data_IF_127276518158
#
_entry.id   IF_127276518158
#
_cell.length_a   1.000
_cell.length_b   1.000
_cell.length_c   1.000
_cell.angle_alpha   90.00
_cell.angle_beta   90.00
_cell.angle_gamma   90.00
#
_symmetry.space_group_name_H-M   'P 1'
#
loop_
_entity.id
_entity.type
_entity.pdbx_description
1 polymer ?
#
# COMPACT_ATOMS: atom_id res chain seq x y z
N UNK A 1 -5.97 13.45 2.01
CA UNK A 1 -6.12 12.39 1.41
C UNK A 1 -6.92 11.39 1.41
N UNK A 2 -8.06 10.40 0.28
CA UNK A 2 -8.75 9.22 0.56
C UNK A 2 -7.94 8.54 1.29
N UNK A 3 -8.43 7.38 1.71
CA UNK A 3 -7.90 6.16 2.84
C UNK A 3 -8.14 5.37 2.54
N UNK A 4 -7.41 4.08 2.62
CA UNK A 4 -7.75 2.88 2.41
C UNK A 4 -7.38 1.39 3.15
N UNK A 5 -7.93 0.41 3.60
CA UNK A 5 -7.58 -0.11 4.92
C UNK A 5 -6.33 -0.69 4.86
N UNK A 6 -5.19 -0.76 3.83
CA UNK A 6 -4.05 -0.56 4.32
C UNK A 6 -3.54 -2.18 4.74
N UNK A 7 -3.39 -2.96 3.24
CA UNK A 7 -3.29 -4.85 3.60
C UNK A 7 -2.11 -5.29 4.70
N UNK A 8 -1.08 -4.44 4.53
CA UNK A 8 0.43 -4.46 5.39
C UNK A 8 0.39 -4.34 6.31
N UNK A 9 -0.03 -3.22 6.74
CA UNK A 9 0.13 -2.48 8.59
C UNK A 9 -0.91 -3.71 9.11
N UNK A 10 -2.23 -4.06 8.61
CA UNK A 10 -3.35 -5.22 9.11
C UNK A 10 -2.47 -5.97 9.54
N UNK A 11 -2.22 -6.89 8.16
CA UNK A 11 -1.24 -8.46 8.37
C UNK A 11 -0.17 -7.84 9.18
N UNK A 12 0.61 -7.11 9.58
CA UNK A 12 1.64 -7.03 10.85
C UNK A 12 0.73 -6.76 11.98
N UNK A 13 0.13 -5.74 12.33
CA UNK A 13 -0.97 -6.36 13.31
C UNK A 13 -1.10 -7.52 13.96
N UNK A 14 -2.29 -8.44 12.94
CA UNK A 14 -2.43 -9.69 12.77
C UNK A 14 -0.99 -10.51 13.31
N UNK A 15 0.26 -10.54 12.89
CA UNK A 15 0.94 -11.13 13.53
C UNK A 15 1.62 -10.89 14.75
N UNK A 16 1.28 -9.56 15.42
CA UNK A 16 1.69 -9.25 16.73
C UNK A 16 0.51 -9.30 17.69
N UNK A 17 -0.54 -10.03 17.17
CA UNK A 17 -1.58 -11.11 17.95
C UNK A 17 -2.80 -9.73 18.35
N UNK A 18 -2.56 -8.45 17.50
CA UNK A 18 -3.56 -7.50 17.38
C UNK A 18 -4.56 -7.61 16.67
N UNK A 19 -5.98 -8.07 17.05
CA UNK A 19 -7.00 -9.07 16.60
C UNK A 19 -8.16 -7.95 17.00
N UNK A 20 -8.19 -7.15 17.24
CA UNK A 20 -9.07 -5.64 17.97
C UNK A 20 -8.73 -4.47 16.57
N UNK A 21 -9.59 -3.95 16.28
CA UNK A 21 -9.41 -2.51 16.04
C UNK A 21 -9.06 -1.71 17.02
N UNK A 22 -8.90 -1.81 18.28
CA UNK A 22 -8.64 -0.65 19.52
C UNK A 22 -6.97 -0.97 19.15
N UNK A 23 -6.43 -2.15 18.77
CA UNK A 23 -5.03 -2.31 18.37
C UNK A 23 -4.64 -1.09 18.07
N UNK A 24 -5.08 -1.05 16.44
CA UNK A 24 -4.74 -0.02 15.46
C UNK A 24 -4.69 1.49 16.02
N UNK A 25 -5.88 1.55 16.68
CA UNK A 25 -6.17 2.79 16.85
C UNK A 25 -5.24 3.61 18.43
N UNK A 26 -5.05 2.87 19.13
CA UNK A 26 -3.77 3.02 20.02
C UNK A 26 -2.10 3.10 19.15
N UNK A 27 -2.00 2.06 18.13
CA UNK A 27 -0.81 2.33 17.64
C UNK A 27 -0.96 4.02 16.99
N UNK A 28 -1.72 4.21 16.42
CA UNK A 28 -1.97 5.20 15.27
C UNK A 28 -2.52 6.42 16.43
N UNK A 29 -2.71 6.15 18.09
CA UNK A 29 -2.56 7.87 19.13
C UNK A 29 -1.02 7.57 19.52
N UNK A 30 -0.79 6.41 19.51
CA UNK A 30 0.44 6.63 19.60
C UNK A 30 1.92 7.22 18.63
N UNK A 31 1.83 7.34 17.91
CA UNK A 31 2.45 7.62 16.39
C UNK A 31 2.16 9.02 16.19
N UNK A 32 0.66 9.77 16.80
CA UNK A 32 0.58 10.92 16.53
C UNK A 32 1.15 11.60 17.58
N UNK A 33 0.94 10.97 19.16
CA UNK A 33 1.84 11.64 20.23
C UNK A 33 2.91 11.39 19.66
N UNK A 34 3.85 10.06 19.37
CA UNK A 34 5.30 10.75 18.98
C UNK A 34 5.38 11.94 18.24
N UNK A 35 4.96 11.84 17.20
CA UNK A 35 4.76 12.92 16.05
C UNK A 35 4.61 14.46 16.79
N UNK A 36 3.69 14.55 17.43
CA UNK A 36 3.78 15.71 18.22
C UNK A 36 4.66 16.31 18.83
N UNK A 37 5.36 15.22 19.94
CA UNK A 37 6.16 16.07 20.83
C UNK A 37 7.78 15.77 19.89
N UNK A 38 8.08 14.93 19.13
CA UNK A 38 9.03 14.74 18.17
C UNK A 38 9.24 14.84 17.00
N UNK A 39 8.44 15.95 16.28
CA UNK A 39 7.88 15.87 15.26
C UNK A 39 9.06 17.00 13.81
N UNK A 40 9.50 17.64 14.55
CA UNK A 40 10.26 18.70 14.33
C UNK A 40 12.12 18.25 14.14
N UNK A 41 11.69 17.14 15.23
CA UNK A 41 13.58 16.04 15.10
C UNK A 41 13.63 14.88 14.02
N UNK A 42 12.22 14.53 14.13
CA UNK A 42 11.95 13.29 13.20
C UNK A 42 11.94 13.86 11.72
N UNK A 43 11.35 15.16 11.28
CA UNK A 43 12.08 15.69 10.01
C UNK A 43 13.12 15.57 9.79
N UNK A 44 14.22 15.94 10.80
CA UNK A 44 15.74 16.02 10.47
C UNK A 44 16.17 14.79 10.41
N UNK A 45 16.09 13.85 10.80
CA UNK A 45 16.14 12.55 10.49
C UNK A 45 15.94 11.91 9.47
N UNK A 46 14.58 12.06 8.52
CA UNK A 46 13.90 11.71 7.92
C UNK A 46 14.19 12.23 6.78
N UNK A 47 15.07 13.84 6.66
CA UNK A 47 15.31 14.50 5.72
C UNK A 47 17.18 13.48 5.04
N UNK A 48 17.70 13.14 6.09
CA UNK A 48 18.68 11.82 6.34
C UNK A 48 18.51 10.84 5.70
N UNK A 49 17.40 10.51 5.18
CA UNK A 49 17.26 9.31 5.22
C UNK A 49 16.97 9.71 3.42
N UNK A 50 17.98 8.80 2.51
CA UNK A 50 18.27 8.85 1.25
C UNK A 50 16.89 8.35 0.61
N UNK A 51 16.64 8.87 -0.64
CA UNK A 51 15.78 8.50 -1.46
C UNK A 51 15.98 6.94 -2.32
N UNK A 52 17.10 6.66 -2.02
CA UNK A 52 17.71 5.26 -2.42
C UNK A 52 16.60 4.17 -1.43
N UNK A 53 16.82 4.59 -0.19
CA UNK A 53 16.07 3.88 0.68
C UNK A 53 14.73 3.51 0.73
N UNK A 54 14.12 4.89 0.59
CA UNK A 54 12.81 4.99 0.14
C UNK A 54 12.29 4.39 -1.10
N UNK A 55 12.86 4.30 -2.10
CA UNK A 55 12.35 3.41 -3.06
C UNK A 55 12.68 2.26 -3.13
N UNK A 56 13.67 2.13 -2.10
CA UNK A 56 13.92 0.13 -1.71
C UNK A 56 12.76 -0.14 -1.04
N UNK A 57 12.69 -0.34 -0.39
CA UNK A 57 10.85 -0.45 1.16
C UNK A 57 9.58 -0.41 -0.05
N UNK A 58 9.69 0.94 -1.15
CA UNK A 58 8.24 0.58 -1.96
C UNK A 58 8.45 0.34 -3.27
N UNK A 59 9.69 -0.31 -3.85
CA UNK A 59 9.74 -1.35 -4.71
C UNK A 59 9.39 -2.74 -4.23
N UNK A 60 9.94 -3.15 -2.80
CA UNK A 60 9.21 -4.66 -2.05
C UNK A 60 8.05 -4.79 -1.97
N UNK A 61 7.22 -3.34 -1.53
CA UNK A 61 5.87 -3.81 -0.95
C UNK A 61 5.32 -3.30 -2.66
N UNK A 62 5.70 -2.73 -3.66
CA UNK A 62 4.78 -3.14 -4.59
C UNK A 62 4.95 -4.79 -5.63
N UNK A 63 6.49 -5.61 -5.39
CA UNK A 63 6.55 -6.32 -5.23
C UNK A 63 5.44 -7.45 -4.66
N UNK A 64 5.96 -7.17 -3.38
CA UNK A 64 4.53 -7.77 -2.50
C UNK A 64 3.35 -7.75 -3.28
N UNK A 65 2.58 -6.70 -3.13
CA UNK A 65 1.50 -6.38 -4.17
C UNK A 65 1.50 -7.31 -5.96
N UNK A 66 2.16 -7.17 -5.99
CA UNK A 66 2.01 -7.63 -7.84
C UNK A 66 2.12 -9.35 -7.09
N UNK A 67 2.43 -9.73 -6.08
CA UNK A 67 2.37 -10.97 -6.49
C UNK A 67 0.97 -11.75 -5.91
N UNK A 68 0.16 -10.97 -5.33
CA UNK A 68 -0.82 -11.32 -5.23
C UNK A 68 -1.66 -11.54 -6.74
N UNK A 69 -1.07 -10.88 -8.13
CA UNK A 69 -1.90 -11.36 -9.40
C UNK A 69 -1.50 -12.67 -9.80
N UNK A 70 -0.30 -13.23 -9.15
CA UNK A 70 -0.21 -14.93 -9.60
C UNK A 70 -0.94 -15.81 -9.17
N UNK A 71 -2.10 -15.61 -8.28
CA UNK A 71 -2.97 -16.37 -7.64
C UNK A 71 -4.38 -16.35 -7.92
N UNK A 72 -4.12 -16.18 -9.33
CA UNK A 72 -5.63 -16.02 -10.18
C UNK A 72 -6.04 -17.16 -11.05
N UNK A 73 -7.41 -17.71 -10.35
CA UNK A 73 -7.23 -19.42 -10.62
C UNK A 73 -7.48 -19.47 -12.46
N UNK A 74 -8.16 -18.38 -13.14
CA UNK A 74 -7.89 -18.48 -14.09
C UNK A 74 -7.44 -17.69 -15.32
N UNK A 75 -7.21 -18.12 -16.19
CA UNK A 75 -6.13 -17.17 -17.70
C UNK A 75 -6.76 -16.16 -18.31
N UNK A 76 -8.84 -15.84 -18.26
CA UNK A 76 -9.13 -14.30 -18.44
C UNK A 76 -8.80 -13.97 -17.30
N UNK A 77 -9.39 -13.95 -16.37
CA UNK A 77 -8.77 -12.95 -15.14
C UNK A 77 -7.44 -12.28 -14.91
N UNK A 78 -6.80 -13.43 -15.10
CA UNK A 78 -4.76 -13.09 -15.28
C UNK A 78 -4.82 -11.94 -16.54
N UNK A 79 -5.25 -12.09 -17.63
CA UNK A 79 -5.57 -11.13 -18.80
C UNK A 79 -6.24 -9.68 -18.58
N UNK A 80 -7.11 -9.67 -18.22
CA UNK A 80 -8.35 -8.76 -17.31
C UNK A 80 -7.35 -7.60 -16.09
N UNK A 81 -6.60 -8.53 -15.46
CA UNK A 81 -5.44 -7.81 -14.42
C UNK A 81 -4.63 -7.00 -15.41
N UNK A 82 -3.78 -7.74 -16.04
CA UNK A 82 -2.78 -7.22 -16.70
C UNK A 82 -3.17 -6.12 -17.64
N UNK A 83 -4.44 -6.19 -18.24
CA UNK A 83 -4.98 -4.88 -18.94
C UNK A 83 -5.33 -3.97 -18.41
N UNK A 84 -5.63 -3.77 -17.18
CA UNK A 84 -6.01 -2.42 -16.40
C UNK A 84 -4.63 -1.97 -15.68
N UNK A 85 -3.58 -3.15 -15.49
CA UNK A 85 -1.96 -2.64 -14.97
C UNK A 85 -1.71 -1.41 -16.15
N UNK A 86 -1.84 -2.03 -17.38
CA UNK A 86 -1.15 -1.48 -18.80
C UNK A 86 -1.88 -0.19 -18.61
N UNK A 87 -3.15 -0.06 -18.84
CA UNK A 87 -3.97 1.01 -19.10
C UNK A 87 -3.90 2.25 -18.20
N UNK A 88 -3.66 1.83 -16.75
CA UNK A 88 -3.46 2.56 -15.54
C UNK A 88 -2.25 3.12 -15.95
N UNK A 89 -1.29 2.35 -15.88
CA UNK A 89 0.37 3.04 -16.44
C UNK A 89 0.28 4.15 -17.41
N UNK A 90 -0.12 3.45 -18.70
CA UNK A 90 -0.30 4.59 -19.61
C UNK A 90 -0.69 5.37 -19.39
N UNK A 91 -2.28 5.42 -18.85
CA UNK A 91 -2.89 6.62 -18.30
C UNK A 91 -2.64 7.36 -17.23
N UNK A 92 -1.85 7.19 -16.21
CA UNK A 92 -1.27 7.63 -15.48
C UNK A 92 -2.88 7.29 -14.46
N UNK A 93 -3.12 7.11 -14.42
CA UNK A 93 -4.73 6.96 -13.45
C UNK A 93 -5.01 5.62 -13.25
N UNK A 94 -5.38 5.03 -11.65
CA UNK A 94 -6.52 4.35 -11.90
C UNK A 94 -7.57 4.05 -12.02
N UNK A 95 -8.21 5.12 -11.98
CA UNK A 95 -9.75 5.26 -12.67
C UNK A 95 -9.92 4.78 -13.73
N UNK A 96 -8.98 5.06 -14.78
CA UNK A 96 -8.93 4.35 -16.76
C UNK A 96 -8.86 3.09 -16.60
N UNK A 97 -7.82 2.80 -15.26
CA UNK A 97 -7.25 1.41 -15.10
C UNK A 97 -9.15 0.20 -14.67
N UNK A 98 -9.44 1.04 -13.59
CA UNK A 98 -10.90 0.59 -13.23
C UNK A 98 -12.09 0.22 -14.03
N UNK A 99 -11.97 1.32 -14.62
CA UNK A 99 -13.43 1.84 -15.97
C UNK A 99 -13.08 0.32 -16.80
N UNK A 100 -11.34 0.30 -17.42
CA UNK A 100 -11.63 -0.75 -18.37
C UNK A 100 -11.24 -2.53 -18.00
N UNK A 101 -11.18 -2.52 -16.68
CA UNK A 101 -11.37 -3.66 -15.86
C UNK A 101 -12.89 -3.88 -15.74
N UNK A 102 -13.76 -2.96 -15.89
CA UNK A 102 -15.42 -3.47 -15.77
C UNK A 102 -15.89 -3.99 -17.40
N UNK A 103 -15.16 -3.57 -18.24
CA UNK A 103 -16.15 -3.92 -19.78
C UNK A 103 -15.59 -4.92 -19.87
N UNK A 104 -13.90 -5.38 -19.62
CA UNK A 104 -13.38 -6.43 -19.67
C UNK A 104 -13.38 -7.76 -18.63
N UNK A 105 -14.44 -7.74 -17.69
CA UNK A 105 -14.66 -8.67 -16.90
C UNK A 105 -16.60 -9.08 -17.27
#
# INVERSE_FOLDING_TARGET
MPCCHGAGGLARQYKFSGRSGGCVALLSVAKLVLELVLGSSLVKILDQFSVGVLGVILLFDGIELAMCSRDMNSKEESVVMLICTVVSLVGSSATLGFFCGIFAS
#
